data_IF_208061380689
#
_entry.id   IF_208061380689
#
_cell.length_a   1.000
_cell.length_b   1.000
_cell.length_c   1.000
_cell.angle_alpha   90.00
_cell.angle_beta   90.00
_cell.angle_gamma   90.00
#
_symmetry.space_group_name_H-M   'P 1'
#
loop_
_entity.id
_entity.type
_entity.pdbx_description
1 polymer ?
#
# COMPACT_ATOMS: atom_id res chain seq x y z
N UNK A 1 24.68 3.62 -41.37
CA UNK A 1 23.56 2.58 -41.17
C UNK A 1 23.26 2.54 -39.66
N UNK A 2 22.83 3.11 -39.29
CA UNK A 2 22.09 2.78 -38.14
C UNK A 2 21.94 1.12 -37.29
N UNK A 3 22.31 1.20 -36.17
CA UNK A 3 22.48 0.14 -35.81
C UNK A 3 20.62 -0.67 -35.33
N UNK A 4 20.46 -1.46 -35.80
CA UNK A 4 19.11 -2.57 -36.19
C UNK A 4 18.95 -2.30 -34.29
N UNK A 5 19.44 -2.98 -33.72
CA UNK A 5 19.24 -3.07 -31.95
C UNK A 5 19.36 -1.79 -31.25
N UNK A 6 20.02 -0.34 -31.97
CA UNK A 6 19.36 0.45 -30.95
C UNK A 6 18.14 0.90 -31.20
N UNK A 7 17.71 0.57 -32.51
CA UNK A 7 16.51 1.05 -33.31
C UNK A 7 15.08 0.37 -32.09
N UNK A 8 15.46 -1.06 -32.41
CA UNK A 8 14.51 -1.72 -31.65
C UNK A 8 14.35 -1.79 -30.08
N UNK A 9 15.50 -1.71 -29.30
CA UNK A 9 15.29 -0.87 -27.88
C UNK A 9 14.66 0.35 -28.02
N UNK A 10 15.14 0.98 -29.13
CA UNK A 10 14.01 2.53 -28.33
C UNK A 10 12.46 2.64 -28.74
N UNK A 11 12.43 1.68 -29.75
CA UNK A 11 10.36 1.23 -30.00
C UNK A 11 10.14 0.54 -28.74
N UNK A 12 10.81 -0.39 -27.97
CA UNK A 12 10.35 -1.41 -26.59
C UNK A 12 10.40 -0.19 -25.47
N UNK A 13 10.90 0.90 -25.44
CA UNK A 13 11.14 1.71 -24.09
C UNK A 13 10.45 2.67 -24.79
N UNK A 14 9.50 2.90 -25.74
CA UNK A 14 8.77 3.96 -25.95
C UNK A 14 7.47 3.59 -25.59
N UNK A 15 7.17 1.67 -26.17
CA UNK A 15 5.68 1.56 -25.92
C UNK A 15 5.97 1.18 -24.25
N UNK A 16 7.25 0.98 -23.55
CA UNK A 16 6.46 0.53 -21.68
C UNK A 16 6.62 2.30 -21.16
N UNK A 17 6.89 3.48 -21.69
CA UNK A 17 6.37 4.84 -21.61
C UNK A 17 5.11 5.03 -21.50
N UNK A 18 4.18 4.51 -22.58
CA UNK A 18 2.74 5.04 -22.98
C UNK A 18 2.44 3.85 -22.47
N UNK A 19 2.36 2.76 -21.89
CA UNK A 19 1.99 1.46 -20.67
C UNK A 19 2.09 2.33 -19.34
N UNK A 20 2.71 2.67 -18.98
CA UNK A 20 3.04 3.77 -17.74
C UNK A 20 2.42 4.76 -17.83
N UNK A 21 2.37 5.56 -18.34
CA UNK A 21 1.49 6.75 -18.50
C UNK A 21 -0.07 6.30 -18.31
N UNK A 22 -0.27 5.37 -19.45
CA UNK A 22 -1.35 4.99 -19.55
C UNK A 22 -1.90 4.37 -17.80
N UNK A 23 -1.19 4.07 -17.11
CA UNK A 23 -2.00 3.09 -15.86
C UNK A 23 -1.33 4.23 -14.79
N UNK A 24 -0.72 5.06 -15.47
CA UNK A 24 -0.93 6.46 -13.92
C UNK A 24 -2.22 7.25 -14.32
N UNK A 25 -2.19 7.41 -15.73
CA UNK A 25 -3.60 8.24 -15.67
C UNK A 25 -4.77 7.26 -15.19
N UNK A 26 -4.76 6.00 -15.43
CA UNK A 26 -6.32 4.90 -15.13
C UNK A 26 -6.17 5.10 -13.75
N UNK A 27 -4.62 4.75 -13.05
CA UNK A 27 -4.99 5.23 -11.32
C UNK A 27 -5.07 6.75 -11.01
N UNK A 28 -4.84 8.02 -11.90
CA UNK A 28 -5.17 8.81 -11.34
C UNK A 28 -6.93 9.07 -11.29
N UNK A 29 -7.23 8.88 -12.70
CA UNK A 29 -8.89 8.78 -13.20
C UNK A 29 -9.61 8.44 -11.90
N UNK A 30 -9.20 7.22 -11.60
CA UNK A 30 -9.61 5.90 -10.38
C UNK A 30 -9.84 6.64 -9.29
N UNK A 31 -8.71 6.96 -8.89
CA UNK A 31 -8.75 7.74 -7.94
C UNK A 31 -9.59 8.99 -7.57
N UNK A 32 -9.79 9.90 -8.75
CA UNK A 32 -10.86 11.22 -8.82
C UNK A 32 -11.86 10.45 -9.09
N UNK A 33 -12.19 9.80 -9.72
CA UNK A 33 -13.73 9.24 -9.50
C UNK A 33 -14.37 8.67 -8.46
N UNK A 34 -13.44 7.81 -7.90
CA UNK A 34 -13.63 7.50 -6.15
C UNK A 34 -14.32 9.08 -5.70
N UNK A 35 -13.23 9.48 -5.29
CA UNK A 35 -13.22 11.03 -4.77
C UNK A 35 -14.74 11.81 -5.19
N UNK A 36 -15.09 11.58 -6.18
CA UNK A 36 -16.13 12.47 -7.15
C UNK A 36 -17.78 11.76 -7.06
N UNK A 37 -17.72 10.81 -6.90
CA UNK A 37 -18.78 9.64 -7.11
C UNK A 37 -19.27 8.65 -5.59
N UNK A 38 -18.08 9.37 -4.87
CA UNK A 38 -18.30 8.85 -3.13
C UNK A 38 -18.56 10.29 -2.48
N UNK A 39 -19.43 10.50 -1.81
CA UNK A 39 -20.10 11.38 -0.96
C UNK A 39 -18.80 12.57 0.02
N UNK A 40 -17.59 12.62 -0.48
CA UNK A 40 -17.15 13.12 -0.07
C UNK A 40 -16.97 14.50 -0.38
N UNK A 41 -16.51 15.45 0.59
CA UNK A 41 -16.02 16.97 0.11
C UNK A 41 -15.03 17.39 -1.15
N UNK A 42 -15.35 17.87 -1.80
CA UNK A 42 -14.57 18.14 -3.20
C UNK A 42 -12.85 18.30 -2.74
N UNK A 43 -12.18 17.82 -3.04
CA UNK A 43 -10.60 17.61 -3.03
C UNK A 43 -10.36 19.30 -2.94
N UNK A 44 -9.92 19.50 -1.50
CA UNK A 44 -9.20 20.50 -1.14
C UNK A 44 -7.57 20.71 -1.89
N UNK A 45 -7.39 20.93 -2.31
CA UNK A 45 -5.93 21.45 -3.25
C UNK A 45 -5.03 22.16 -2.17
N UNK A 46 -5.49 23.31 -1.71
CA UNK A 46 -5.25 24.16 -1.11
C UNK A 46 -5.63 24.54 0.19
N UNK A 47 -4.91 23.63 1.41
CA UNK A 47 -4.85 23.86 2.57
C UNK A 47 -4.33 22.72 3.41
N UNK A 48 -3.36 23.63 4.44
CA UNK A 48 -2.59 22.53 5.28
C UNK A 48 -3.81 22.58 6.69
N UNK A 49 -4.59 21.78 6.21
CA UNK A 49 -5.88 21.79 7.54
C UNK A 49 -5.43 20.30 8.37
N UNK A 50 -5.74 20.21 10.10
CA UNK A 50 -5.83 19.54 10.12
C UNK A 50 -6.92 18.34 10.56
N UNK A 51 -7.60 18.38 9.43
CA UNK A 51 -8.35 17.65 8.87
C UNK A 51 -8.82 16.58 7.82
N UNK A 52 -9.16 15.31 8.41
CA UNK A 52 -9.39 13.90 6.98
C UNK A 52 -10.17 14.38 5.08
N UNK A 53 -10.37 15.75 5.13
CA UNK A 53 -10.57 16.26 3.47
C UNK A 53 -9.62 17.12 3.31
N UNK A 54 -8.72 17.29 4.31
CA UNK A 54 -7.67 18.63 3.66
C UNK A 54 -6.00 17.75 3.41
N UNK A 55 -5.93 16.53 3.78
CA UNK A 55 -4.77 15.96 2.66
C UNK A 55 -5.50 15.17 1.41
N UNK A 56 -6.67 15.45 1.23
CA UNK A 56 -6.89 14.00 -0.02
C UNK A 56 -6.76 14.65 -1.17
N UNK A 57 -6.44 16.12 -1.66
CA UNK A 57 -5.79 16.63 -2.62
C UNK A 57 -4.75 15.86 -2.87
N UNK A 58 -3.84 15.71 -1.61
CA UNK A 58 -2.32 15.56 -1.46
C UNK A 58 -2.54 13.78 -2.20
N UNK A 59 -3.18 13.21 -1.38
CA UNK A 59 -3.18 11.94 -1.73
C UNK A 59 -3.49 11.72 -3.19
N UNK A 60 -4.22 12.26 -3.73
CA UNK A 60 -4.62 12.00 -5.09
C UNK A 60 -3.53 12.46 -6.28
N UNK A 61 -2.82 13.58 -5.67
CA UNK A 61 -1.50 13.49 -5.95
C UNK A 61 -0.26 12.61 -6.16
N UNK A 62 -0.30 11.92 -5.02
CA UNK A 62 0.16 10.71 -4.88
C UNK A 62 0.17 9.84 -5.87
N UNK A 63 -1.27 9.27 -6.21
CA UNK A 63 -1.08 8.01 -6.95
C UNK A 63 -0.39 8.51 -8.68
N UNK A 64 -0.20 9.76 -9.48
CA UNK A 64 0.83 9.40 -10.23
C UNK A 64 2.35 9.15 -10.22
N UNK A 65 2.19 9.84 -8.76
CA UNK A 65 3.42 10.03 -8.41
C UNK A 65 4.13 8.74 -7.92
N UNK A 66 3.14 7.68 -7.63
CA UNK A 66 3.30 6.79 -7.44
C UNK A 66 3.60 5.41 -8.67
N UNK A 67 3.00 5.89 -9.67
CA UNK A 67 3.19 5.06 -11.45
C UNK A 67 4.08 5.66 -11.59
N UNK A 68 4.53 6.78 -11.52
CA UNK A 68 5.62 7.25 -12.27
C UNK A 68 7.57 6.40 -11.64
N UNK A 69 7.20 6.34 -10.70
CA UNK A 69 8.28 5.71 -9.50
C UNK A 69 8.38 4.53 -10.04
N UNK A 70 7.30 4.05 -9.79
CA UNK A 70 7.09 2.05 -10.37
C UNK A 70 7.40 2.01 -11.64
N UNK A 71 6.85 2.87 -12.53
CA UNK A 71 7.65 2.84 -13.84
C UNK A 71 9.12 3.43 -14.00
N UNK A 72 9.39 4.09 -13.27
CA UNK A 72 11.26 4.30 -13.02
C UNK A 72 11.93 3.28 -12.52
N UNK A 73 11.77 2.15 -11.71
CA UNK A 73 12.05 0.99 -11.02
C UNK A 73 11.93 -0.04 -12.11
N UNK A 74 10.98 0.08 -13.27
CA UNK A 74 10.79 -1.04 -14.17
C UNK A 74 11.68 -0.74 -15.23
N UNK A 75 12.39 0.16 -15.67
CA UNK A 75 13.44 0.69 -16.34
C UNK A 75 14.40 0.42 -15.97
N UNK A 76 14.72 1.00 -14.63
CA UNK A 76 16.23 1.36 -14.08
C UNK A 76 16.95 0.01 -13.32
N UNK A 77 16.05 -0.92 -12.92
CA UNK A 77 16.27 -1.88 -11.88
C UNK A 77 16.00 -3.36 -12.52
N UNK A 78 17.68 -3.77 -12.83
CA UNK A 78 17.80 -4.82 -13.78
C UNK A 78 17.81 -6.19 -13.04
N UNK A 79 17.30 -5.96 -11.67
CA UNK A 79 17.25 -7.67 -11.15
C UNK A 79 15.63 -7.35 -11.75
N UNK A 80 14.57 -8.27 -11.68
CA UNK A 80 13.75 -8.91 -12.30
C UNK A 80 13.02 -9.10 -10.50
N UNK A 81 13.51 -9.58 -9.87
CA UNK A 81 12.66 -10.61 -8.27
C UNK A 81 12.62 -9.02 -7.80
N UNK A 82 13.78 -7.96 -7.63
CA UNK A 82 13.74 -6.80 -6.73
C UNK A 82 12.47 -5.74 -7.69
N UNK A 83 12.92 -5.58 -9.08
CA UNK A 83 11.53 -4.87 -9.47
C UNK A 83 10.38 -5.06 -9.11
N UNK A 84 10.07 -6.48 -9.33
CA UNK A 84 8.54 -7.26 -8.94
C UNK A 84 8.25 -6.73 -8.07
N UNK A 85 9.04 -6.80 -6.57
CA UNK A 85 8.79 -6.41 -5.45
C UNK A 85 8.10 -5.08 -4.91
N UNK A 86 9.17 -4.37 -5.89
CA UNK A 86 9.33 -2.75 -5.54
C UNK A 86 8.04 -2.40 -6.26
N UNK A 87 7.45 -3.09 -7.73
CA UNK A 87 6.49 -2.75 -8.02
C UNK A 87 4.94 -3.33 -7.01
N UNK A 88 4.99 -4.50 -6.62
CA UNK A 88 4.25 -4.76 -5.56
C UNK A 88 3.99 -3.86 -4.27
N UNK A 89 4.85 -3.03 -3.78
CA UNK A 89 4.84 -1.93 -2.87
C UNK A 89 4.14 -1.16 -3.59
N UNK A 90 4.59 -0.56 -4.43
CA UNK A 90 4.06 0.51 -5.26
C UNK A 90 2.22 0.51 -5.29
N UNK A 91 2.31 -0.95 -5.57
CA UNK A 91 0.69 -1.25 -5.73
C UNK A 91 0.05 -1.16 -4.60
N UNK A 92 0.53 -1.41 -3.24
CA UNK A 92 0.45 -1.52 -1.96
C UNK A 92 -0.22 -0.02 -1.66
N UNK A 93 0.95 0.76 -1.72
CA UNK A 93 0.90 2.07 -1.35
C UNK A 93 -0.71 2.86 -2.28
N UNK A 94 -0.49 2.54 -3.83
CA UNK A 94 -1.89 2.81 -3.94
C UNK A 94 -3.13 2.52 -3.45
N UNK A 95 -3.56 1.19 -3.02
CA UNK A 95 -4.02 0.43 -2.54
C UNK A 95 -4.57 0.96 -1.17
N UNK A 96 -3.52 1.43 -0.52
CA UNK A 96 -4.30 2.58 1.11
C UNK A 96 -4.48 3.74 0.39
N UNK A 97 -3.79 4.38 -0.71
CA UNK A 97 -4.29 5.66 -1.14
C UNK A 97 -5.69 5.34 -1.37
N UNK A 98 -6.01 4.52 -1.97
CA UNK A 98 -7.67 4.17 -2.21
C UNK A 98 -8.54 3.73 -0.98
N UNK A 99 -7.43 3.38 -0.33
CA UNK A 99 -8.89 2.62 1.26
C UNK A 99 -8.96 3.92 1.95
N UNK A 100 -8.28 5.14 1.63
CA UNK A 100 -8.05 6.27 2.52
C UNK A 100 -9.16 7.19 2.17
N UNK A 101 -9.38 7.10 0.75
CA UNK A 101 -10.23 7.54 0.01
C UNK A 101 -11.84 7.65 0.21
N UNK A 102 -11.65 5.99 0.33
CA UNK A 102 -12.94 5.15 0.94
C UNK A 102 -13.74 5.38 1.88
N UNK A 103 -12.80 5.21 3.10
CA UNK A 103 -12.67 5.36 4.68
C UNK A 103 -13.63 6.45 4.89
N UNK A 104 -12.79 8.00 4.12
CA UNK A 104 -13.66 9.07 5.05
C UNK A 104 -14.97 9.25 5.10
N UNK A 105 -15.42 8.97 3.34
CA UNK A 105 -16.91 9.64 3.05
C UNK A 105 -17.13 8.24 3.66
N UNK A 106 -17.08 7.27 4.33
CA UNK A 106 -18.07 6.04 4.58
C UNK A 106 -18.74 6.12 5.40
N UNK A 107 -20.15 6.23 5.53
CA UNK A 107 -21.49 6.41 6.48
C UNK A 107 -21.90 5.28 7.61
N UNK A 108 -21.46 4.11 7.13
CA UNK A 108 -21.58 2.86 7.77
C UNK A 108 -20.30 2.61 8.78
N UNK A 109 -20.75 2.50 10.14
CA UNK A 109 -19.65 1.97 11.07
C UNK A 109 -18.89 0.45 10.91
N UNK A 110 -19.35 -0.36 10.13
CA UNK A 110 -19.27 -1.65 9.81
C UNK A 110 -17.97 -1.24 8.47
N UNK A 111 -18.63 -0.51 7.32
CA UNK A 111 -17.08 0.05 6.35
C UNK A 111 -16.22 0.77 7.01
N UNK A 112 -16.39 1.67 7.95
CA UNK A 112 -15.14 2.43 8.58
C UNK A 112 -14.22 1.16 9.63
N UNK A 113 -14.78 0.57 10.04
CA UNK A 113 -14.11 -0.73 10.74
C UNK A 113 -13.42 -1.35 9.98
N UNK A 114 -13.76 -1.81 8.73
CA UNK A 114 -13.11 -2.91 7.47
C UNK A 114 -12.18 -1.78 6.81
N UNK A 115 -12.29 -0.74 6.62
CA UNK A 115 -11.55 0.42 5.99
C UNK A 115 -10.45 0.31 6.99
N UNK A 116 -10.37 0.67 8.26
CA UNK A 116 -9.44 1.19 9.08
C UNK A 116 -8.83 -0.24 9.52
N UNK A 117 -8.89 -1.80 9.16
CA UNK A 117 -8.53 -2.59 9.07
C UNK A 117 -7.13 -2.55 7.73
N UNK A 118 -7.85 -2.95 6.81
CA UNK A 118 -7.58 -2.12 5.41
C UNK A 118 -5.91 -1.72 5.25
N UNK A 119 -5.90 -0.65 6.32
CA UNK A 119 -4.86 -0.04 6.59
C UNK A 119 -3.43 -1.02 7.33
N UNK A 120 -3.75 -2.00 7.54
CA UNK A 120 -2.50 -3.00 7.95
C UNK A 120 -1.89 -3.88 7.20
N UNK A 121 -2.61 -3.70 6.10
CA UNK A 121 -2.23 -4.86 5.36
C UNK A 121 -0.91 -4.56 4.49
N UNK A 122 -1.22 -2.77 3.78
CA UNK A 122 0.30 -2.37 3.08
C UNK A 122 1.29 -2.07 4.48
N UNK A 123 0.88 -1.80 6.09
CA UNK A 123 1.64 -1.41 6.82
C UNK A 123 2.70 -3.31 6.61
N UNK A 124 1.90 -3.97 6.57
CA UNK A 124 2.26 -5.56 6.78
C UNK A 124 3.16 -5.98 6.10
N UNK A 125 2.81 -6.11 4.94
CA UNK A 125 3.15 -6.72 3.38
C UNK A 125 4.47 -5.81 3.03
N UNK A 126 4.53 -4.39 3.25
CA UNK A 126 5.58 -3.26 2.63
C UNK A 126 7.42 -3.67 2.94
N UNK A 127 6.83 -3.48 4.71
CA UNK A 127 8.41 -4.49 5.06
C UNK A 127 8.45 -5.52 4.98
N UNK A 128 7.54 -6.48 4.65
CA UNK A 128 7.71 -8.13 4.03
C UNK A 128 8.58 -7.83 2.33
N UNK A 129 7.92 -6.95 1.92
CA UNK A 129 8.59 -6.70 0.60
C UNK A 129 9.77 -6.16 0.71
N UNK A 130 10.17 -5.22 1.50
CA UNK A 130 11.41 -4.60 1.27
C UNK A 130 12.23 -5.81 1.91
N UNK A 131 12.14 -6.27 2.83
CA UNK A 131 13.27 -7.17 3.79
C UNK A 131 13.74 -8.04 2.71
N UNK A 132 12.44 -8.74 1.90
CA UNK A 132 13.34 -9.89 0.50
C UNK A 132 13.94 -8.89 -0.44
N UNK A 133 13.68 -7.52 -1.09
CA UNK A 133 14.66 -7.00 -1.45
C UNK A 133 15.66 -6.73 -1.16
N UNK A 134 16.13 -6.84 0.74
CA UNK A 134 17.29 -6.43 1.23
C UNK A 134 18.03 -8.10 1.13
N UNK A 135 17.35 -8.97 1.12
CA UNK A 135 17.76 -10.36 1.39
C UNK A 135 18.23 -10.42 -0.29
N UNK A 136 17.93 -10.31 -0.90
CA UNK A 136 18.33 -10.57 -2.56
C UNK A 136 19.45 -9.30 -2.78
N UNK A 137 19.26 -8.34 -2.23
CA UNK A 137 20.64 -7.09 -2.32
C UNK A 137 21.90 -7.65 -1.66
N UNK A 138 21.24 -8.82 -0.26
CA UNK A 138 22.95 -9.13 -0.26
C UNK A 138 23.27 -10.83 -0.15
N UNK A 139 22.32 -11.20 -1.32
CA UNK A 139 22.91 -12.31 -1.62
C UNK A 139 21.79 -13.40 -1.30
N UNK A 140 21.57 -13.57 -0.07
CA UNK A 140 21.00 -14.13 0.93
C UNK A 140 19.36 -14.86 0.62
N UNK A 141 19.21 -14.64 -0.73
CA UNK A 141 18.14 -15.49 -1.02
C UNK A 141 17.71 -16.50 -1.73
N UNK A 142 18.87 -17.05 -2.17
CA UNK A 142 18.90 -18.59 -2.82
C UNK A 142 19.66 -19.28 -1.18
N UNK A 143 19.96 -19.13 0.09
CA UNK A 143 20.13 -19.66 0.82
C UNK A 143 18.98 -20.54 1.64
N UNK A 144 18.86 -21.30 2.48
CA UNK A 144 18.28 -22.05 3.37
C UNK A 144 17.69 -21.24 4.48
N UNK A 145 18.35 -20.27 4.97
CA UNK A 145 17.93 -19.58 6.00
C UNK A 145 17.07 -17.77 5.42
N UNK A 146 17.75 -17.58 4.07
CA UNK A 146 16.79 -16.34 3.43
C UNK A 146 16.00 -16.91 3.08
N UNK A 147 15.58 -18.00 2.18
CA UNK A 147 13.90 -18.71 1.94
C UNK A 147 13.32 -18.74 3.75
N UNK A 148 13.86 -19.43 4.23
CA UNK A 148 12.63 -19.27 5.69
C UNK A 148 12.40 -17.88 6.84
N UNK A 149 13.33 -17.10 6.17
CA UNK A 149 13.74 -15.58 6.97
C UNK A 149 12.06 -14.97 6.09
N UNK A 150 12.59 -14.79 4.45
CA UNK A 150 11.06 -14.55 3.75
C UNK A 150 10.02 -15.52 4.07
N UNK A 151 9.82 -16.79 4.40
CA UNK A 151 8.82 -17.29 4.02
C UNK A 151 7.96 -17.12 5.30
N UNK A 152 8.64 -17.00 6.93
CA UNK A 152 8.43 -16.27 8.28
C UNK A 152 7.84 -15.20 7.91
N UNK A 153 8.48 -13.90 7.41
CA UNK A 153 8.17 -12.65 7.27
C UNK A 153 6.74 -12.82 6.22
N UNK A 154 6.24 -13.49 5.20
CA UNK A 154 5.39 -13.22 4.67
C UNK A 154 4.35 -14.12 5.28
N UNK A 155 4.18 -15.33 5.94
CA UNK A 155 3.49 -16.41 6.51
C UNK A 155 2.70 -14.99 7.81
N UNK A 156 3.99 -14.62 8.64
CA UNK A 156 3.47 -13.73 9.85
C UNK A 156 3.27 -12.55 9.78
N UNK A 157 3.43 -11.74 8.55
CA UNK A 157 2.35 -10.31 7.80
C UNK A 157 1.33 -11.07 7.71
N UNK A 158 0.53 -12.16 6.79
CA UNK A 158 -0.48 -12.30 6.40
C UNK A 158 -1.28 -13.31 7.97
N UNK A 159 -0.74 -13.78 8.51
CA UNK A 159 -1.61 -14.39 9.64
C UNK A 159 -2.12 -13.45 10.87
N UNK A 160 -0.78 -11.83 11.09
CA UNK A 160 -1.56 -11.01 11.75
C UNK A 160 -2.65 -10.22 10.73
N UNK A 161 -2.31 -9.81 9.48
CA UNK A 161 -3.54 -9.39 9.11
C UNK A 161 -4.57 -9.92 8.81
N UNK A 162 -4.65 -11.24 8.78
CA UNK A 162 -5.87 -12.13 9.08
C UNK A 162 -6.64 -11.55 10.48
N UNK A 163 -6.06 -11.88 11.52
CA UNK A 163 -6.36 -11.71 12.58
C UNK A 163 -6.48 -9.94 13.17
N UNK A 164 -6.02 -8.81 12.61
CA UNK A 164 -6.99 -7.99 12.53
C UNK A 164 -7.73 -7.74 11.15
N UNK A 165 -8.33 -8.25 10.00
CA UNK A 165 -9.31 -8.08 9.38
C UNK A 165 -10.60 -9.03 9.95
N UNK A 166 -10.62 -9.51 10.88
CA UNK A 166 -11.43 -10.39 11.60
C UNK A 166 -11.57 -9.34 12.96
N UNK A 167 -11.10 -8.52 13.25
CA UNK A 167 -11.01 -8.05 14.48
C UNK A 167 -12.45 -7.85 15.32
N UNK A 168 -13.88 -7.09 14.45
CA UNK A 168 -15.28 -7.48 14.88
C UNK A 168 -15.42 -8.62 15.27
N UNK A 169 -15.01 -10.12 14.94
CA UNK A 169 -15.47 -11.20 15.47
C UNK A 169 -14.37 -11.51 17.12
N UNK A 170 -14.00 -11.22 17.54
CA UNK A 170 -12.93 -11.32 18.50
C UNK A 170 -12.40 -10.20 19.86
N UNK A 171 -12.28 -8.87 19.15
CA UNK A 171 -11.70 -7.65 19.66
C UNK A 171 -10.62 -7.80 20.30
N UNK A 172 -9.58 -8.40 19.73
CA UNK A 172 -8.21 -8.54 20.37
C UNK A 172 -6.95 -8.18 19.87
N UNK A 173 -7.46 -7.08 18.72
CA UNK A 173 -6.90 -5.99 18.58
C UNK A 173 -7.06 -4.89 19.20
N UNK A 174 -8.57 -4.67 18.64
CA UNK A 174 -9.05 -3.31 19.13
C UNK A 174 -10.29 -3.60 19.50
N UNK A 175 -10.60 -3.15 21.49
CA UNK A 175 -11.84 -3.51 21.73
C UNK A 175 -12.82 -2.08 21.58
N UNK A 176 -13.68 -2.35 20.82
CA UNK A 176 -14.58 -0.86 21.00
C UNK A 176 -16.42 -1.25 20.51
N UNK A 177 -17.20 -0.72 20.83
CA UNK A 177 -18.57 -0.61 20.62
C UNK A 177 -18.94 0.34 19.53
N UNK A 178 -20.07 -0.11 18.30
CA UNK A 178 -20.43 0.17 17.37
C UNK A 178 -22.05 1.42 18.01
N UNK A 179 -22.29 1.17 19.41
CA UNK A 179 -23.58 1.60 20.33
C UNK A 179 -22.68 2.90 20.89
N UNK A 180 -21.28 3.28 20.49
CA UNK A 180 -20.57 4.39 21.26
C UNK A 180 -20.62 5.11 19.91
N UNK A 181 -21.39 6.78 19.34
CA UNK A 181 -20.94 7.59 18.29
C UNK A 181 -19.32 7.97 18.37
N UNK A 182 -19.15 7.97 18.92
CA UNK A 182 -17.43 8.16 19.39
C UNK A 182 -15.98 7.00 19.29
N UNK A 183 -16.45 5.51 19.05
CA UNK A 183 -16.08 4.66 18.44
C UNK A 183 -14.55 4.81 18.02
N UNK A 184 -14.44 5.50 17.05
CA UNK A 184 -13.54 5.78 16.65
C UNK A 184 -12.44 6.16 17.17
N UNK A 185 -12.35 7.21 18.07
CA UNK A 185 -11.57 7.53 18.80
C UNK A 185 -11.49 7.02 20.25
N UNK A 186 -12.61 6.26 20.67
CA UNK A 186 -12.72 5.65 22.03
C UNK A 186 -12.61 4.14 21.78
N UNK A 187 -11.86 3.51 21.81
CA UNK A 187 -11.25 2.33 21.31
C UNK A 187 -9.56 2.03 22.20
N UNK A 188 -10.14 0.47 23.21
CA UNK A 188 -8.57 0.58 23.62
C UNK A 188 -7.89 -1.19 22.77
N UNK A 189 -6.62 -0.74 22.88
CA UNK A 189 -5.24 -1.74 22.13
C UNK A 189 -5.56 -3.17 23.41
N UNK A 190 -5.71 -4.36 22.28
CA UNK A 190 -5.52 -5.32 23.21
C UNK A 190 -4.55 -5.86 22.74
N UNK A 191 -4.20 -7.33 23.17
CA UNK A 191 -2.94 -7.84 23.17
C UNK A 191 -2.07 -8.04 22.09
N UNK A 192 -3.51 -8.48 21.44
CA UNK A 192 -2.47 -8.60 20.06
C UNK A 192 -2.13 -7.65 18.67
N UNK A 193 -2.48 -6.24 19.13
CA UNK A 193 -2.27 -5.10 18.87
C UNK A 193 -0.95 -5.03 19.68
N UNK A 194 -0.14 -5.35 20.31
CA UNK A 194 1.41 -5.70 20.72
C UNK A 194 2.17 -5.90 19.64
N UNK A 195 1.62 -7.70 19.46
CA UNK A 195 1.99 -8.51 18.53
C UNK A 195 2.34 -7.70 17.36
N UNK A 196 1.25 -6.96 16.62
CA UNK A 196 1.35 -6.65 15.44
C UNK A 196 2.78 -5.34 15.30
N UNK A 197 2.42 -4.25 16.42
CA UNK A 197 3.32 -2.96 16.90
C UNK A 197 4.82 -4.13 17.08
N UNK A 198 5.31 -5.03 17.71
CA UNK A 198 6.54 -5.61 17.25
C UNK A 198 6.87 -6.46 16.52
N UNK A 199 5.74 -6.72 15.42
CA UNK A 199 6.31 -7.34 13.99
C UNK A 199 6.72 -5.96 13.46
N UNK A 200 6.14 -4.97 13.46
CA UNK A 200 7.04 -3.89 12.39
C UNK A 200 8.28 -3.62 13.14
N UNK A 201 8.55 -3.73 14.27
CA UNK A 201 9.58 -3.46 15.01
C UNK A 201 10.74 -4.68 14.44
N UNK A 202 10.15 -5.75 14.91
CA UNK A 202 11.06 -6.66 14.20
C UNK A 202 11.32 -7.01 12.79
N UNK A 203 10.51 -6.40 12.00
CA UNK A 203 11.08 -7.29 10.41
C UNK A 203 11.59 -6.16 10.18
N UNK A 204 11.80 -4.59 9.66
CA UNK A 204 12.95 -4.04 9.38
C UNK A 204 14.35 -4.54 10.14
N UNK A 205 14.43 -4.64 11.68
CA UNK A 205 15.80 -5.51 11.41
C UNK A 205 16.38 -6.67 11.71
#
# INVERSE_FOLDING_TARGET
>A
MGNPEQHTQSISKRRVLIVAACIAAATFALLICAEIFLPSKPPSFFGLGFGPSSTTGFMVLLGPALAAWAFSIYVRCPDTTIRNQLIAIAALLAFWLLDVIVKYPMKSDLGTSICWYLYYVPMLFIPALAFTCALRAAGFDTTKAGKTARSIAFAGSALLALFVLTNNLHHAVFSFSFDDPGWSGNYRYEWCYWLVAGWFVLLPL
#
